data_IF_548384881925
#
_entry.id   IF_548384881925
#
_cell.length_a   1.000
_cell.length_b   1.000
_cell.length_c   1.000
_cell.angle_alpha   90.00
_cell.angle_beta   90.00
_cell.angle_gamma   90.00
#
_symmetry.space_group_name_H-M   'P 1'
#
loop_
_entity.id
_entity.type
_entity.pdbx_description
1 polymer ?
#
# COMPACT_ATOMS: atom_id res chain seq x y z
N UNK A 1 0.06 -19.42 -13.61
CA UNK A 1 -1.53 -19.35 -14.00
C UNK A 1 -2.09 -19.17 -12.70
N UNK A 2 -2.53 -17.65 -11.86
CA UNK A 2 -3.14 -17.71 -10.87
C UNK A 2 -4.11 -18.32 -10.61
N UNK A 3 -4.62 -18.83 -10.03
CA UNK A 3 -5.72 -20.08 -9.19
C UNK A 3 -6.17 -19.17 -8.16
N UNK A 4 -7.01 -18.36 -8.84
CA UNK A 4 -8.18 -17.20 -7.67
C UNK A 4 -8.93 -17.77 -7.37
N UNK A 5 -8.90 -18.93 -6.04
CA UNK A 5 -10.44 -19.63 -5.30
C UNK A 5 -10.87 -18.45 -5.48
N UNK A 6 -12.66 -19.26 -6.00
CA UNK A 6 -14.28 -18.60 -6.21
C UNK A 6 -14.39 -18.20 -4.27
N UNK A 7 -14.01 -17.03 -4.32
CA UNK A 7 -14.75 -15.89 -3.71
C UNK A 7 -15.72 -15.15 -3.70
N UNK A 8 -16.51 -14.66 -3.36
CA UNK A 8 -17.80 -14.31 -3.67
C UNK A 8 -17.39 -12.57 -4.45
N UNK A 9 -16.48 -12.21 -4.16
CA UNK A 9 -15.81 -11.03 -5.20
C UNK A 9 -14.77 -10.95 -4.74
N UNK A 10 -13.92 -10.63 -5.63
CA UNK A 10 -12.76 -9.74 -5.67
C UNK A 10 -11.93 -8.85 -6.17
N UNK A 11 -11.40 -8.22 -5.24
CA UNK A 11 -10.62 -7.11 -5.58
C UNK A 11 -9.34 -7.51 -5.70
N UNK A 12 -8.84 -5.93 -7.00
CA UNK A 12 -7.52 -5.88 -7.44
C UNK A 12 -6.82 -4.42 -7.05
N UNK A 13 -6.09 -5.09 -6.01
CA UNK A 13 -5.32 -3.21 -5.52
C UNK A 13 -3.98 -3.38 -5.88
N UNK A 14 -3.84 -2.71 -6.73
CA UNK A 14 -2.20 -2.49 -7.80
C UNK A 14 -1.01 -1.14 -8.15
N UNK A 15 -0.02 -0.94 -7.70
CA UNK A 15 0.82 0.03 -8.42
C UNK A 15 0.00 0.72 -9.41
N UNK A 16 0.36 1.78 -9.88
CA UNK A 16 0.17 2.11 -11.55
C UNK A 16 1.41 2.52 -12.12
N UNK A 17 2.38 2.28 -12.27
CA UNK A 17 3.50 2.58 -13.22
C UNK A 17 3.55 3.53 -13.92
N UNK A 18 1.96 3.09 -14.73
CA UNK A 18 1.45 4.08 -15.42
C UNK A 18 -0.22 3.63 -15.53
N UNK A 19 -0.56 4.67 -14.90
CA UNK A 19 -2.54 3.92 -14.59
C UNK A 19 -3.26 3.67 -16.27
N UNK A 20 -3.15 4.10 -17.13
CA UNK A 20 -3.55 4.07 -18.30
C UNK A 20 -3.64 2.41 -18.90
N UNK A 21 -2.08 2.36 -18.98
CA UNK A 21 -1.72 1.03 -19.55
C UNK A 21 -1.66 0.27 -18.75
N UNK A 22 -1.73 0.41 -17.44
CA UNK A 22 -2.13 -1.20 -16.06
C UNK A 22 -3.31 -1.43 -16.42
N UNK A 23 -4.52 0.14 -16.22
CA UNK A 23 -5.90 -0.59 -16.07
C UNK A 23 -5.87 -1.45 -17.31
N UNK A 24 -5.49 -1.39 -18.45
CA UNK A 24 -6.21 -1.94 -19.54
C UNK A 24 -5.31 -3.33 -19.54
N UNK A 25 -4.28 -3.78 -19.12
CA UNK A 25 -3.72 -4.75 -19.11
C UNK A 25 -4.24 -5.62 -17.91
N UNK A 26 -4.69 -5.09 -17.05
CA UNK A 26 -5.65 -6.06 -15.83
C UNK A 26 -6.37 -6.33 -16.24
N UNK A 27 -7.35 -5.43 -17.15
CA UNK A 27 -8.94 -5.89 -17.30
C UNK A 27 -8.60 -6.93 -18.83
N UNK A 28 -7.32 -6.54 -19.49
CA UNK A 28 -7.01 -7.57 -20.42
C UNK A 28 -6.37 -9.10 -19.91
N UNK A 29 -5.78 -9.20 -18.92
CA UNK A 29 -5.39 -10.75 -18.20
C UNK A 29 -7.04 -11.25 -17.35
N UNK A 30 -7.75 -10.46 -16.49
CA UNK A 30 -8.91 -10.59 -16.14
C UNK A 30 -9.78 -11.36 -16.76
N UNK A 31 -9.87 -10.84 -18.20
CA UNK A 31 -11.12 -11.13 -19.23
C UNK A 31 -10.47 -12.44 -19.98
N UNK A 32 -9.52 -13.21 -19.68
CA UNK A 32 -9.71 -14.48 -20.02
C UNK A 32 -9.50 -15.70 -19.10
N UNK A 33 -9.88 -14.83 -17.77
CA UNK A 33 -10.03 -15.54 -16.74
C UNK A 33 -11.52 -15.73 -16.55
N UNK A 34 -11.90 -17.10 -15.80
CA UNK A 34 -13.45 -17.23 -15.74
C UNK A 34 -14.60 -15.98 -14.35
N UNK A 35 -13.18 -15.03 -14.00
CA UNK A 35 -14.17 -14.38 -12.98
C UNK A 35 -14.29 -13.16 -13.79
N UNK A 36 -15.75 -12.68 -13.70
CA UNK A 36 -16.23 -11.38 -13.92
C UNK A 36 -15.83 -10.49 -12.91
N UNK A 37 -14.37 -9.25 -13.82
CA UNK A 37 -14.26 -8.09 -12.31
C UNK A 37 -14.29 -7.69 -13.61
N UNK A 38 -15.03 -6.06 -13.29
CA UNK A 38 -15.68 -4.87 -13.71
C UNK A 38 -14.43 -3.81 -13.15
N UNK A 39 -14.57 -2.70 -13.92
CA UNK A 39 -13.12 -1.67 -13.55
C UNK A 39 -13.39 -1.08 -12.40
N UNK A 40 -14.55 -0.77 -11.52
CA UNK A 40 -14.89 -0.52 -10.38
C UNK A 40 -14.50 -1.27 -9.16
N UNK A 41 -13.81 -2.72 -9.47
CA UNK A 41 -13.05 -3.67 -8.72
C UNK A 41 -12.07 -3.40 -8.68
N UNK A 42 -11.50 -2.43 -9.81
CA UNK A 42 -9.81 -2.38 -9.73
C UNK A 42 -9.36 -1.12 -8.97
N UNK A 43 -8.48 -0.84 -8.25
CA UNK A 43 -8.15 0.53 -7.59
C UNK A 43 -6.64 0.53 -8.06
N UNK A 44 -6.05 1.69 -8.49
CA UNK A 44 -4.78 1.68 -8.94
C UNK A 44 -4.16 2.70 -7.68
N UNK A 45 -2.81 2.33 -7.30
CA UNK A 45 -2.09 3.84 -6.49
C UNK A 45 -1.76 5.08 -7.38
N UNK A 46 -1.55 5.70 -6.53
CA UNK A 46 -2.03 6.10 -5.64
C UNK A 46 -3.23 6.50 -5.19
N UNK A 47 -4.37 6.67 -5.93
CA UNK A 47 -5.65 7.43 -5.98
C UNK A 47 -6.52 6.88 -7.33
N UNK A 48 -6.26 6.19 -7.53
CA UNK A 48 -6.85 5.46 -8.39
C UNK A 48 -6.83 6.45 -9.76
N UNK A 49 -6.08 7.30 -10.46
CA UNK A 49 -6.12 8.32 -11.24
C UNK A 49 -4.74 8.28 -11.71
N UNK A 50 -4.01 8.66 -11.12
CA UNK A 50 -2.43 9.50 -11.49
C UNK A 50 -1.75 8.28 -11.41
N UNK A 51 -0.22 8.30 -12.04
CA UNK A 51 0.61 7.36 -11.70
C UNK A 51 1.06 7.17 -10.19
N UNK A 52 1.48 5.94 -9.82
CA UNK A 52 1.95 5.90 -8.90
C UNK A 52 2.03 4.54 -8.32
N UNK A 53 2.81 4.68 -6.77
CA UNK A 53 3.07 3.72 -5.82
C UNK A 53 1.90 3.95 -4.21
N UNK A 54 2.22 2.92 -3.65
CA UNK A 54 1.81 2.83 -2.28
C UNK A 54 2.60 3.67 -1.43
N UNK A 55 4.13 3.79 -2.00
CA UNK A 55 5.14 4.57 -1.36
C UNK A 55 4.56 5.76 -1.39
N UNK A 56 3.75 6.59 -2.51
CA UNK A 56 3.56 7.53 -3.23
C UNK A 56 2.48 8.14 -2.35
N UNK A 57 1.50 7.13 -2.28
CA UNK A 57 0.56 7.76 -1.25
C UNK A 57 0.60 8.00 0.00
N UNK A 58 1.69 6.79 1.18
CA UNK A 58 2.43 6.96 2.21
C UNK A 58 3.09 8.08 2.64
N UNK A 59 3.78 8.29 1.62
CA UNK A 59 4.94 9.67 1.83
C UNK A 59 3.96 11.39 1.73
N UNK A 60 2.87 11.19 0.90
CA UNK A 60 2.03 12.32 0.86
C UNK A 60 0.88 12.32 1.50
N UNK A 61 0.64 11.78 2.88
CA UNK A 61 0.24 11.36 4.24
C UNK A 61 0.95 11.29 5.25
N UNK A 62 2.43 11.53 4.95
CA UNK A 62 3.64 11.82 6.17
C UNK A 62 3.13 12.69 6.94
N UNK A 63 3.39 12.93 8.26
CA UNK A 63 3.42 14.33 9.05
C UNK A 63 4.21 15.12 9.00
N UNK A 64 5.83 14.70 8.67
CA UNK A 64 6.59 15.44 9.29
C UNK A 64 7.40 15.35 7.83
N UNK A 65 6.95 16.33 6.91
CA UNK A 65 7.62 16.41 5.83
C UNK A 65 8.89 17.29 6.03
N UNK A 66 9.63 17.36 6.95
CA UNK A 66 10.92 18.32 7.50
C UNK A 66 11.81 16.83 7.44
N UNK A 67 11.55 15.79 7.18
CA UNK A 67 12.57 14.57 7.06
C UNK A 67 12.65 14.04 5.96
N UNK A 68 11.25 14.11 5.51
CA UNK A 68 11.02 13.87 3.88
C UNK A 68 12.21 15.00 3.19
N UNK A 69 12.33 16.08 3.33
CA UNK A 69 12.89 17.23 2.73
C UNK A 69 14.83 16.65 2.95
N UNK A 70 14.67 16.55 3.99
CA UNK A 70 16.19 15.84 4.59
C UNK A 70 16.34 14.61 3.58
N UNK A 71 15.77 13.82 3.45
CA UNK A 71 15.78 12.74 2.32
C UNK A 71 16.62 13.39 0.57
N UNK A 72 15.22 14.50 0.13
CA UNK A 72 15.62 14.67 -0.60
C UNK A 72 17.35 15.89 -0.92
N UNK A 73 17.68 16.64 0.13
CA UNK A 73 18.87 17.03 0.46
C UNK A 73 20.22 15.87 0.17
N UNK A 74 19.79 15.03 1.05
CA UNK A 74 20.83 13.52 0.84
C UNK A 74 20.84 13.29 -1.18
N UNK A 75 19.56 13.17 -1.69
CA UNK A 75 19.66 13.07 -2.63
C UNK A 75 20.72 13.85 -3.51
N UNK A 76 20.22 15.14 -3.19
CA UNK A 76 21.11 16.35 -4.18
C UNK A 76 22.26 16.27 -3.83
N UNK A 77 22.65 16.12 -2.04
CA UNK A 77 24.16 15.88 -1.94
C UNK A 77 24.95 14.82 -2.60
N UNK A 78 24.27 13.87 -2.96
CA UNK A 78 24.94 12.73 -3.24
C UNK A 78 25.18 12.51 -5.26
N UNK A 79 24.28 13.65 -5.78
CA UNK A 79 24.38 13.82 -7.29
C UNK A 79 25.41 14.27 -7.57
N UNK A 80 26.24 14.73 -7.04
CA UNK A 80 27.51 15.76 -7.16
C UNK A 80 28.52 15.09 -6.66
N UNK A 81 28.60 13.75 -6.61
CA UNK A 81 29.70 13.06 -5.84
C UNK A 81 30.32 11.82 -7.12
N UNK A 82 31.80 11.45 -6.69
CA UNK A 82 32.57 10.67 -7.80
C UNK A 82 31.85 9.07 -7.26
N UNK A 83 31.74 8.82 -8.48
CA UNK A 83 31.36 7.47 -8.70
C UNK A 83 29.88 7.14 -8.03
N UNK A 84 29.23 8.17 -8.33
CA UNK A 84 27.71 8.15 -8.31
C UNK A 84 27.17 7.10 -9.30
N UNK A 85 25.73 6.17 -8.65
CA UNK A 85 25.51 5.62 -9.61
C UNK A 85 24.17 6.22 -9.48
N UNK A 86 22.90 6.27 -10.12
CA UNK A 86 21.62 6.62 -10.25
C UNK A 86 21.04 5.62 -9.16
N UNK A 87 20.24 6.15 -7.76
CA UNK A 87 19.90 5.42 -6.77
C UNK A 87 18.19 4.71 -7.15
N UNK A 88 18.28 3.74 -7.53
CA UNK A 88 16.95 3.22 -7.70
C UNK A 88 15.66 2.99 -6.68
N UNK A 89 14.83 2.70 -6.69
CA UNK A 89 13.96 2.76 -5.22
C UNK A 89 13.43 3.44 -4.46
N UNK A 90 13.58 5.07 -5.43
CA UNK A 90 14.00 6.46 -4.61
C UNK A 90 12.48 6.32 -3.70
N UNK A 91 11.52 6.38 -3.70
CA UNK A 91 10.17 6.39 -2.95
C UNK A 91 10.63 6.06 -1.80
N UNK A 92 10.73 4.15 -2.05
CA UNK A 92 10.71 3.10 -1.50
C UNK A 92 12.03 3.45 0.10
N UNK A 93 13.50 3.55 -0.21
CA UNK A 93 14.36 4.19 0.06
C UNK A 93 13.97 5.56 1.27
N UNK A 94 13.40 6.27 0.83
CA UNK A 94 12.55 7.68 1.25
C UNK A 94 12.06 7.42 2.18
N UNK A 95 10.49 6.47 2.15
CA UNK A 95 9.34 5.54 3.05
C UNK A 95 10.52 4.99 4.33
N UNK A 96 11.24 4.19 3.98
CA UNK A 96 12.17 3.43 4.88
C UNK A 96 12.88 4.58 6.04
N UNK A 97 13.72 5.91 5.32
CA UNK A 97 14.41 6.34 6.03
C UNK A 97 13.48 7.21 6.72
N UNK A 98 12.16 7.75 6.20
CA UNK A 98 11.33 8.24 7.10
C UNK A 98 10.94 7.29 8.38
N UNK A 99 10.49 6.28 8.35
CA UNK A 99 9.93 5.39 9.40
C UNK A 99 10.85 5.07 9.93
N UNK A 100 12.26 5.27 9.56
CA UNK A 100 13.52 4.93 10.36
C UNK A 100 13.52 5.51 11.91
N UNK A 101 13.44 6.86 11.09
CA UNK A 101 13.59 8.22 12.08
C UNK A 101 12.66 7.90 13.50
N UNK A 102 11.74 6.83 13.52
CA UNK A 102 10.68 6.82 14.39
C UNK A 102 10.51 5.14 15.26
N UNK A 103 11.86 4.92 14.54
CA UNK A 103 12.29 3.20 14.94
C UNK A 103 10.79 2.27 14.13
N UNK A 104 9.98 2.74 13.14
CA UNK A 104 8.76 2.18 12.30
C UNK A 104 9.57 1.37 11.55
N UNK A 105 10.73 1.50 10.79
CA UNK A 105 11.34 0.88 9.72
C UNK A 105 11.59 -0.48 9.81
N UNK A 106 11.25 -1.63 10.80
CA UNK A 106 11.31 -2.80 11.20
C UNK A 106 9.42 -2.88 10.59
N UNK A 107 8.47 -2.60 10.54
CA UNK A 107 7.05 -2.46 10.42
C UNK A 107 7.12 -3.11 9.07
N UNK A 108 7.67 -2.51 8.29
CA UNK A 108 7.42 -2.71 6.67
C UNK A 108 8.68 -3.91 5.79
N UNK A 109 9.60 -3.73 7.11
CA UNK A 109 10.79 -5.07 6.50
C UNK A 109 10.18 -6.28 6.24
N UNK A 110 9.24 -7.19 6.54
CA UNK A 110 8.60 -8.35 6.16
C UNK A 110 9.43 -9.04 4.80
N UNK A 111 10.00 -10.33 5.99
CA UNK A 111 10.51 -11.10 4.34
C UNK A 111 9.32 -12.41 4.51
N UNK A 112 9.20 -12.29 3.63
CA UNK A 112 8.08 -13.56 3.46
C UNK A 112 8.62 -14.49 3.19
N UNK A 113 9.38 -15.67 4.03
CA UNK A 113 10.04 -17.08 3.75
C UNK A 113 8.73 -17.92 3.61
N UNK A 114 8.84 -18.40 2.49
CA UNK A 114 7.88 -20.12 2.06
C UNK A 114 8.22 -21.09 2.70
N UNK A 115 9.74 -21.22 3.54
CA UNK A 115 10.01 -22.38 3.95
C UNK A 115 9.54 -22.34 5.79
N UNK A 116 9.37 -21.26 6.10
CA UNK A 116 9.20 -20.97 7.32
C UNK A 116 8.26 -20.99 8.42
N UNK A 117 7.29 -21.52 9.03
CA UNK A 117 5.84 -21.45 9.53
C UNK A 117 6.18 -20.63 10.46
N UNK A 118 7.10 -19.42 10.95
CA UNK A 118 6.81 -18.54 11.86
C UNK A 118 6.69 -16.94 10.59
N UNK A 119 5.86 -17.35 9.92
CA UNK A 119 5.32 -16.19 9.27
C UNK A 119 4.14 -16.03 9.55
N UNK A 120 3.47 -16.81 10.50
CA UNK A 120 2.44 -16.42 12.07
C UNK A 120 3.03 -14.94 12.96
N UNK A 121 4.21 -15.06 12.98
CA UNK A 121 4.97 -14.37 13.84
C UNK A 121 4.52 -13.02 12.87
N UNK A 122 4.22 -12.40 11.95
CA UNK A 122 5.03 -10.93 11.19
C UNK A 122 3.44 -10.92 11.03
N UNK A 123 2.18 -11.55 10.94
CA UNK A 123 0.51 -11.25 10.84
C UNK A 123 0.54 -10.08 11.77
N UNK A 124 0.04 -9.06 11.25
CA UNK A 124 -0.19 -7.50 12.18
C UNK A 124 -1.17 -7.56 12.55
N UNK A 125 -2.23 -8.45 11.46
CA UNK A 125 -3.77 -7.77 12.13
C UNK A 125 -4.63 -9.60 12.77
N UNK A 126 -5.26 -9.34 13.42
CA UNK A 126 -6.03 -10.56 13.48
C UNK A 126 -7.10 -11.20 13.11
N UNK A 127 -7.32 -12.27 12.92
CA UNK A 127 -8.45 -12.84 12.38
C UNK A 127 -9.96 -12.09 12.46
N UNK A 128 -10.17 -10.99 13.55
CA UNK A 128 -11.26 -10.42 13.21
C UNK A 128 -11.10 -8.70 12.68
N UNK A 129 -9.99 -8.85 12.21
CA UNK A 129 -9.16 -7.63 11.32
C UNK A 129 -8.91 -6.61 12.25
N UNK A 130 -8.09 -6.83 13.61
CA UNK A 130 -8.00 -5.75 14.39
C UNK A 130 -6.33 -5.70 14.67
N UNK A 131 -5.82 -4.90 14.47
CA UNK A 131 -4.10 -4.79 15.26
C UNK A 131 -4.00 -5.99 16.02
N UNK A 132 -2.64 -6.93 16.27
CA UNK A 132 -2.57 -8.07 17.37
C UNK A 132 -1.69 -7.05 18.31
N UNK A 133 -2.33 -7.34 19.90
CA UNK A 133 -1.52 -6.64 20.93
C UNK A 133 -0.34 -6.40 20.97
N UNK A 134 0.41 -7.35 20.52
CA UNK A 134 1.65 -7.27 20.73
C UNK A 134 2.42 -6.07 19.61
N UNK A 135 1.97 -5.71 18.20
CA UNK A 135 2.29 -4.47 17.55
C UNK A 135 1.40 -3.42 17.91
N UNK A 136 0.52 -3.00 18.66
CA UNK A 136 -0.83 -1.85 19.37
C UNK A 136 0.14 -0.95 19.61
N UNK A 137 1.54 -1.01 20.52
CA UNK A 137 1.95 0.03 20.43
C UNK A 137 2.95 0.78 18.93
N UNK A 138 3.48 -0.03 18.02
CA UNK A 138 4.04 0.08 16.99
C UNK A 138 3.09 1.05 16.23
N UNK A 139 1.60 0.19 16.21
CA UNK A 139 0.84 1.07 15.66
C UNK A 139 0.23 2.09 16.01
N UNK A 140 0.14 2.85 17.16
CA UNK A 140 -0.18 4.10 17.93
C UNK A 140 0.84 5.03 17.27
N UNK A 141 2.57 4.33 17.81
CA UNK A 141 3.47 5.19 17.03
C UNK A 141 3.50 5.80 14.80
N UNK A 142 2.80 4.63 14.75
CA UNK A 142 2.62 4.82 13.36
C UNK A 142 1.70 5.85 13.03
N UNK A 143 0.58 5.78 13.76
CA UNK A 143 -0.43 6.78 13.58
C UNK A 143 -0.01 8.48 14.22
N UNK A 144 1.00 8.45 14.57
CA UNK A 144 1.82 9.55 15.37
C UNK A 144 2.39 10.17 13.86
N UNK A 145 2.77 9.47 13.35
CA UNK A 145 3.67 10.11 12.26
C UNK A 145 3.24 9.61 10.14
N UNK A 146 1.65 8.74 10.81
CA UNK A 146 1.25 8.85 9.19
C UNK A 146 -0.09 9.14 9.30
N UNK A 147 -0.41 10.34 8.60
CA UNK A 147 -2.03 10.46 8.79
C UNK A 147 -3.04 9.97 8.18
N UNK A 148 -3.66 8.64 9.28
CA UNK A 148 -4.67 8.04 8.27
C UNK A 148 -5.80 8.85 8.30
N UNK A 149 -6.13 9.94 8.20
CA UNK A 149 -7.13 10.50 8.34
C UNK A 149 -7.34 11.76 6.98
N UNK A 150 -6.42 11.98 6.68
CA UNK A 150 -5.79 12.77 5.31
C UNK A 150 -6.91 12.53 4.45
N UNK A 151 -6.96 13.59 3.54
CA UNK A 151 -7.92 13.31 2.24
C UNK A 151 -7.42 12.90 0.94
N UNK A 152 -6.21 12.58 0.75
CA UNK A 152 -5.54 11.70 0.22
C UNK A 152 -6.09 10.23 0.23
N UNK A 153 -6.47 9.84 1.73
CA UNK A 153 -6.94 8.54 1.66
C UNK A 153 -8.50 8.30 1.19
N UNK A 154 -9.16 9.59 0.95
CA UNK A 154 -10.38 9.09 0.30
C UNK A 154 -10.73 8.31 -0.85
N UNK A 155 -10.09 8.40 -1.64
CA UNK A 155 -10.01 7.65 -3.27
C UNK A 155 -10.19 6.21 -2.36
N UNK A 156 -9.13 5.81 -1.76
CA UNK A 156 -9.03 4.17 -0.61
C UNK A 156 -10.17 3.73 -0.23
N UNK A 157 -10.49 4.56 0.63
CA UNK A 157 -11.62 4.73 1.04
C UNK A 157 -12.92 4.60 0.90
N UNK A 158 -13.38 5.60 -0.17
CA UNK A 158 -14.50 5.40 -0.99
C UNK A 158 -14.13 4.07 -2.06
N UNK A 159 -13.21 3.58 -2.25
CA UNK A 159 -13.35 2.37 -3.01
C UNK A 159 -13.51 1.27 -2.18
N UNK A 160 -13.22 0.68 -1.52
CA UNK A 160 -13.22 0.06 -0.05
C UNK A 160 -14.48 0.14 0.52
N UNK A 161 -15.27 1.33 0.88
CA UNK A 161 -16.40 1.06 1.10
C UNK A 161 -17.57 0.47 0.34
N UNK A 162 -17.03 0.59 -0.83
CA UNK A 162 -18.43 0.26 -1.66
C UNK A 162 -18.07 -1.05 -1.64
N UNK A 163 -17.90 -1.95 -0.97
CA UNK A 163 -17.77 -3.44 -0.95
C UNK A 163 -17.71 -3.86 0.50
N UNK A 164 -17.45 -3.22 1.24
CA UNK A 164 -18.00 -3.27 2.92
C UNK A 164 -19.38 -3.33 3.21
N UNK A 165 -20.08 -2.48 2.84
CA UNK A 165 -21.40 -1.90 2.89
C UNK A 165 -22.45 -3.47 2.71
N UNK A 166 -22.03 -4.37 2.03
CA UNK A 166 -22.58 -5.59 1.57
C UNK A 166 -22.85 -6.14 2.77
N UNK A 167 -22.67 -6.02 4.04
CA UNK A 167 -23.42 -6.56 5.29
C UNK A 167 -24.91 -6.62 5.64
N UNK A 168 -25.26 -5.44 5.26
CA UNK A 168 -26.55 -4.95 5.93
C UNK A 168 -28.09 -4.43 5.29
N UNK A 169 -27.49 -5.21 3.42
CA UNK A 169 -29.25 -5.61 2.48
C UNK A 169 -29.84 -7.15 2.72
N UNK A 170 -29.47 -7.72 3.82
CA UNK A 170 -30.13 -8.89 3.29
C UNK A 170 -30.72 -9.12 4.44
N UNK A 171 -32.01 -8.23 4.96
CA UNK A 171 -32.77 -8.52 5.38
C UNK A 171 -33.85 -7.36 5.44
N UNK A 172 -34.57 -7.69 3.96
CA UNK A 172 -36.09 -6.47 4.19
C UNK A 172 -36.48 -7.28 2.90
N UNK A 173 -37.42 -8.32 3.01
CA UNK A 173 -38.67 -9.09 2.16
C UNK A 173 -38.25 -10.22 1.50
#
# INVERSE_FOLDING_TARGET
MLEIEKYDKTLIIFDADNYKSNKKEILTVVSKTKQTISEEQIFLFPNNQDDGDLEALLLEIAKHDEFLKCFEGYLECIKSKEHYKPITNIRKNMLYAYLEVFELQKFFQYKWDTNNKKNEENIVIDDEGKIKEKHKEEYEKLKEVIDFNSKSLIPLKNFLGQFAENKQKTNLF
#
